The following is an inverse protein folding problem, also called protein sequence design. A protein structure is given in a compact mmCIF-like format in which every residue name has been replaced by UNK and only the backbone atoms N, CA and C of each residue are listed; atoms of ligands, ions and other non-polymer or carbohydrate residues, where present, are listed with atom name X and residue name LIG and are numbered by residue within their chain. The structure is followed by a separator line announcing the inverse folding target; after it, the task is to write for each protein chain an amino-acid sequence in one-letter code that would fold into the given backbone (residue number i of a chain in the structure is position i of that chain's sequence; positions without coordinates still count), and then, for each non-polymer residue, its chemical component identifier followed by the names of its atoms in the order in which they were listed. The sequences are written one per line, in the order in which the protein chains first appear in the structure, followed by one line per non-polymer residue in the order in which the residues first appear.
data_IF_934782791027
#
_entry.id   IF_934782791027
#
_cell.length_a   1.000
_cell.length_b   1.000
_cell.length_c   1.000
_cell.angle_alpha   90.00
_cell.angle_beta   90.00
_cell.angle_gamma   90.00
#
_symmetry.space_group_name_H-M   'P 1'
#
loop_
_entity.id
_entity.type
_entity.pdbx_description
1 polymer ?
#
# COMPACT_ATOMS: atom_id res chain seq x y z
N UNK A 1 -18.16 4.85 12.62
CA UNK A 1 -18.08 3.47 12.57
C UNK A 1 -16.67 3.57 11.32
N UNK A 2 -15.74 3.79 11.85
CA UNK A 2 -14.74 3.70 10.94
C UNK A 2 -14.59 2.31 10.69
N UNK A 3 -14.66 1.86 9.16
CA UNK A 3 -14.23 0.55 8.80
C UNK A 3 -13.09 -0.15 8.93
N UNK A 4 -12.70 -0.44 9.10
CA UNK A 4 -11.22 -1.59 8.87
C UNK A 4 -10.91 -1.58 7.16
N UNK A 5 -9.75 -1.01 6.45
CA UNK A 5 -9.68 -1.36 5.01
C UNK A 5 -9.78 -2.92 4.78
N UNK A 6 -10.57 -3.05 3.36
CA UNK A 6 -10.27 -4.78 3.51
C UNK A 6 -9.23 -5.23 2.19
N UNK A 7 -8.95 -6.23 2.46
CA UNK A 7 -7.63 -6.53 1.01
C UNK A 7 -8.31 -6.25 -0.10
N UNK A 8 -7.48 -6.12 -0.82
CA UNK A 8 -7.10 -5.42 -2.33
C UNK A 8 -7.52 -3.80 -2.50
N UNK A 9 -7.59 -3.54 -0.72
CA UNK A 9 -7.84 -1.54 -0.93
C UNK A 9 -6.85 -0.74 -1.28
N UNK A 10 -7.11 0.14 -1.89
CA UNK A 10 -5.78 0.88 -2.16
C UNK A 10 -6.16 2.78 -1.94
N UNK A 11 -5.72 3.19 -0.93
CA UNK A 11 -6.30 4.32 -0.77
C UNK A 11 -5.04 5.53 -0.50
N UNK A 12 -5.63 6.68 -1.17
CA UNK A 12 -4.20 7.71 -1.15
C UNK A 12 -4.75 8.73 0.02
N UNK A 13 -3.44 8.63 0.87
CA UNK A 13 -3.91 9.61 1.80
C UNK A 13 -2.92 10.76 1.97
N UNK A 14 -3.63 12.32 2.27
CA UNK A 14 -2.31 13.41 2.61
C UNK A 14 -2.07 13.08 4.05
N UNK A 15 -0.95 12.92 4.08
CA UNK A 15 -0.01 12.64 5.81
C UNK A 15 -0.31 14.27 6.58
N UNK A 16 -0.61 14.86 5.88
CA UNK A 16 -0.63 16.13 6.86
C UNK A 16 -2.16 16.27 7.44
N UNK A 17 -2.98 15.73 6.65
CA UNK A 17 -4.23 15.76 7.38
C UNK A 17 -4.65 14.49 7.58
N UNK A 18 -4.32 13.27 7.79
CA UNK A 18 -4.80 11.94 7.89
C UNK A 18 -3.68 10.72 8.55
N UNK A 19 -3.67 10.98 10.06
CA UNK A 19 -2.51 9.79 10.41
C UNK A 19 -3.06 8.20 9.79
N UNK A 20 -2.45 7.90 8.73
CA UNK A 20 -2.81 6.59 8.33
C UNK A 20 -2.57 5.41 9.05
N UNK A 21 -1.63 5.51 9.85
CA UNK A 21 -1.03 4.11 10.34
C UNK A 21 -1.88 4.23 11.44
N UNK A 22 -3.06 5.03 11.79
CA UNK A 22 -3.72 4.74 12.85
C UNK A 22 -5.21 3.89 12.15
N UNK A 23 -5.03 2.83 11.61
CA UNK A 23 -6.14 2.45 10.92
C UNK A 23 -7.11 1.13 11.09
N UNK A 24 -6.70 0.86 12.70
CA UNK A 24 -7.19 0.08 13.40
C UNK A 24 -6.95 -1.09 13.44
N UNK A 25 -5.75 -2.30 12.75
CA UNK A 25 -5.03 -2.91 12.65
C UNK A 25 -3.98 -3.81 13.88
N UNK A 26 -4.10 -4.59 14.24
CA UNK A 26 -3.00 -5.17 14.97
C UNK A 26 -1.47 -5.66 13.82
N UNK A 27 -0.46 -4.70 13.99
CA UNK A 27 0.46 -5.04 13.38
C UNK A 27 1.75 -5.76 14.12
N UNK A 28 2.31 -6.18 13.72
CA UNK A 28 3.51 -7.14 13.68
C UNK A 28 4.18 -6.12 14.48
N UNK A 29 5.05 -6.07 15.48
CA UNK A 29 5.67 -5.40 17.07
C UNK A 29 7.30 -5.41 16.46
N UNK A 30 8.03 -4.84 17.17
CA UNK A 30 9.74 -5.69 17.39
C UNK A 30 10.04 -6.57 18.04
N UNK A 31 11.03 -6.81 18.55
CA UNK A 31 11.35 -7.43 19.66
C UNK A 31 11.14 -6.99 20.96
N UNK A 32 11.06 -5.65 21.22
CA UNK A 32 10.50 -4.62 22.02
C UNK A 32 9.55 -4.33 22.19
N UNK A 33 8.09 -5.07 21.69
CA UNK A 33 6.86 -4.57 22.11
C UNK A 33 6.69 -3.12 21.59
N UNK A 34 7.44 -2.56 21.93
CA UNK A 34 7.10 -0.78 21.58
C UNK A 34 6.80 -0.32 20.13
N UNK A 35 7.73 -0.57 18.96
CA UNK A 35 7.48 -0.29 17.83
C UNK A 35 6.90 -1.29 16.61
N UNK A 36 6.38 -0.85 15.89
CA UNK A 36 6.00 -1.57 14.50
C UNK A 36 6.98 -2.10 13.86
N UNK A 37 7.25 -3.58 13.62
CA UNK A 37 8.25 -4.22 12.55
C UNK A 37 7.86 -3.96 11.29
N UNK A 38 8.07 -2.55 10.63
CA UNK A 38 7.90 -2.08 9.22
C UNK A 38 9.72 -2.54 8.69
N UNK A 39 9.12 -2.77 7.88
CA UNK A 39 10.31 -3.26 6.57
C UNK A 39 10.77 -1.80 5.55
N UNK A 40 11.68 -1.57 4.94
CA UNK A 40 11.48 -0.25 4.31
C UNK A 40 12.45 -0.22 2.96
N UNK A 41 11.96 0.42 2.15
CA UNK A 41 12.69 0.19 0.29
C UNK A 41 12.75 1.38 -0.05
N UNK A 42 13.58 1.71 -0.70
CA UNK A 42 13.42 2.67 -1.94
C UNK A 42 13.88 2.04 -3.51
N UNK A 43 12.60 2.22 -4.32
CA UNK A 43 12.79 1.82 -5.20
C UNK A 43 13.33 2.31 -6.51
N UNK A 44 13.84 2.24 -7.51
CA UNK A 44 14.18 3.22 -8.59
C UNK A 44 13.42 3.12 -9.66
N UNK A 45 13.61 4.71 -10.18
CA UNK A 45 12.45 4.39 -11.77
C UNK A 45 14.03 5.02 -12.85
N UNK A 46 14.25 4.34 -13.60
CA UNK A 46 15.55 4.68 -14.97
C UNK A 46 16.86 5.16 -13.23
N UNK A 47 17.12 4.16 -12.81
CA UNK A 47 18.23 4.00 -11.63
C UNK A 47 18.04 5.14 -10.73
N UNK A 48 17.07 6.42 -10.49
CA UNK A 48 17.02 6.83 -9.48
C UNK A 48 16.31 6.75 -8.37
N UNK A 49 17.02 6.90 -7.19
CA UNK A 49 15.68 6.95 -6.54
C UNK A 49 14.43 7.68 -6.02
N UNK A 50 13.55 7.26 -6.47
CA UNK A 50 12.24 7.56 -6.88
C UNK A 50 11.11 8.06 -5.80
N UNK A 51 11.17 6.46 -4.97
CA UNK A 51 9.72 6.07 -4.57
C UNK A 51 10.32 5.59 -3.11
N UNK A 52 9.98 5.98 -2.27
CA UNK A 52 9.68 4.92 -0.84
C UNK A 52 8.88 4.07 -0.05
N UNK A 53 9.26 2.93 -0.11
CA UNK A 53 8.36 1.90 0.16
C UNK A 53 8.62 1.62 1.50
N UNK A 54 7.30 0.69 2.23
CA UNK A 54 7.50 0.26 3.43
C UNK A 54 6.40 -0.37 3.83
N UNK A 55 6.50 -1.59 4.10
CA UNK A 55 5.82 -2.71 4.12
C UNK A 55 5.73 -3.49 6.03
N UNK A 56 4.34 -3.67 6.47
CA UNK A 56 4.16 -4.50 7.53
C UNK A 56 3.12 -5.65 7.49
N UNK A 57 3.42 -6.59 8.37
CA UNK A 57 2.88 -7.47 8.82
C UNK A 57 2.04 -7.84 9.60
N UNK A 58 0.74 -8.35 9.47
CA UNK A 58 -0.39 -7.77 10.83
C UNK A 58 0.16 -9.16 11.51
N UNK A 59 -0.41 -8.88 12.94
CA UNK A 59 -0.09 -9.40 14.27
C UNK A 59 -0.96 -10.89 14.31
N UNK A 60 -2.13 -10.47 13.46
CA UNK A 60 -3.11 -11.24 13.95
C UNK A 60 -2.90 -12.72 12.54
N UNK A 61 -3.20 -11.85 11.28
CA UNK A 61 -3.44 -12.59 10.25
C UNK A 61 -2.04 -12.70 9.25
N UNK A 62 -1.34 -13.75 8.96
CA UNK A 62 0.12 -13.79 8.66
C UNK A 62 0.16 -13.28 7.04
N UNK A 63 -1.18 -13.80 6.18
CA UNK A 63 -1.29 -13.34 4.88
C UNK A 63 -1.53 -11.84 4.60
N UNK A 64 -2.13 -10.95 5.85
CA UNK A 64 -2.61 -10.02 5.61
C UNK A 64 -1.60 -9.11 5.79
N UNK A 65 -0.79 -8.19 5.04
CA UNK A 65 -0.25 -7.05 4.36
C UNK A 65 -0.82 -5.60 4.52
N UNK A 66 0.11 -4.75 4.95
CA UNK A 66 -0.17 -3.26 4.27
C UNK A 66 1.45 -2.72 3.94
N UNK A 67 1.40 -2.40 2.42
CA UNK A 67 2.08 -1.65 1.73
C UNK A 67 1.76 -0.29 1.53
N UNK A 68 2.85 0.30 1.84
CA UNK A 68 2.85 2.23 1.67
C UNK A 68 3.91 2.58 0.77
N UNK A 69 3.70 3.71 0.44
CA UNK A 69 4.54 4.04 -1.41
C UNK A 69 3.93 5.34 -1.20
N UNK A 70 5.36 6.10 -1.80
CA UNK A 70 5.09 7.88 -1.22
C UNK A 70 6.38 8.25 -2.39
N UNK A 71 6.22 9.08 -3.07
CA UNK A 71 7.40 9.70 -3.51
C UNK A 71 8.49 10.70 -2.83
N UNK A 72 9.79 10.42 -3.09
CA UNK A 72 10.93 11.04 -2.06
C UNK A 72 10.43 12.25 -2.44
N UNK A 73 10.45 12.68 -3.34
CA UNK A 73 10.58 14.45 -3.81
C UNK A 73 9.03 14.91 -3.17
N UNK A 74 8.22 14.06 -3.11
CA UNK A 74 6.59 14.74 -2.99
C UNK A 74 5.82 13.74 -1.84
N UNK A 75 6.71 14.03 -0.58
CA UNK A 75 6.34 12.61 0.29
C UNK A 75 4.87 12.90 1.08
N UNK A 76 4.03 14.10 1.22
CA UNK A 76 2.77 14.35 1.67
C UNK A 76 1.85 13.40 0.89
N UNK A 77 2.22 13.01 -0.12
CA UNK A 77 0.75 12.08 -0.12
C UNK A 77 1.63 10.84 -0.24
N UNK A 78 0.60 9.58 -0.04
CA UNK A 78 0.82 8.06 0.61
C UNK A 78 0.14 7.48 0.06
N UNK A 79 0.27 6.61 -1.04
CA UNK A 79 -0.61 4.95 -1.34
C UNK A 79 -0.68 3.69 -0.26
N UNK A 80 -1.65 3.57 0.37
CA UNK A 80 -1.82 2.53 1.07
C UNK A 80 -2.46 1.55 0.40
N UNK A 81 -1.54 0.20 0.15
CA UNK A 81 -2.63 -1.21 -0.27
C UNK A 81 -2.18 -2.14 1.11
N UNK A 82 -3.74 -2.53 1.15
CA UNK A 82 -3.76 -3.64 1.89
C UNK A 82 -4.32 -4.51 1.22
N UNK A 83 -3.90 -6.02 1.15
CA UNK A 83 -3.54 -7.17 0.92
C UNK A 83 -3.58 -8.49 1.74
N UNK A 84 -4.17 -9.54 1.28
CA UNK A 84 -3.79 -10.58 1.93
C UNK A 84 -2.59 -11.62 0.67
N UNK A 85 -2.01 -11.58 1.32
CA UNK A 85 -0.59 -12.52 0.03
C UNK A 85 -0.87 -14.18 0.63
N UNK A 86 -1.04 -14.80 -0.66
CA UNK A 86 -1.26 -16.36 -0.03
C UNK A 86 0.44 -16.86 0.61
N UNK A 87 -0.10 -17.36 1.60
CA UNK A 87 1.81 -18.07 2.78
C UNK A 87 1.47 -19.43 1.69
N UNK A 88 2.77 -18.74 0.99
CA UNK A 88 3.40 -20.10 0.34
C UNK A 88 4.03 -21.17 1.69
N UNK A 89 3.57 -21.81 1.54
CA UNK A 89 3.90 -22.85 2.58
C UNK A 89 4.69 -24.05 1.59
N UNK A 90 6.05 -24.15 2.24
CA UNK A 90 7.20 -24.74 1.30
C UNK A 90 7.02 -25.31 0.30
N UNK A 91 7.53 -25.10 -0.85
CA UNK A 91 7.71 -25.92 -2.23
C UNK A 91 6.68 -25.59 -3.17
N UNK A 92 5.89 -24.81 -3.33
CA UNK A 92 5.09 -24.57 -4.43
C UNK A 92 5.80 -23.23 -5.33
N UNK A 93 6.47 -22.30 -6.10
CA UNK A 93 6.16 -20.88 -6.51
C UNK A 93 5.37 -20.86 -6.89
N UNK A 94 4.09 -20.20 -6.01
CA UNK A 94 3.06 -19.78 -6.44
C UNK A 94 3.22 -17.94 -6.67
N UNK A 95 4.03 -17.98 -8.29
CA UNK A 95 3.91 -16.88 -9.07
C UNK A 95 2.44 -16.04 -8.74
N UNK A 96 2.45 -14.93 -8.37
CA UNK A 96 1.34 -14.65 -8.10
C UNK A 96 0.70 -14.54 -9.78
N UNK A 97 -0.03 -15.12 -9.90
CA UNK A 97 -0.67 -15.04 -11.52
C UNK A 97 -0.69 -13.93 -12.23
N UNK A 98 0.28 -13.10 -12.89
CA UNK A 98 0.35 -11.80 -13.12
C UNK A 98 -0.76 -11.63 -14.54
N UNK A 99 -2.12 -12.58 -14.14
CA UNK A 99 -2.66 -12.04 -15.24
C UNK A 99 -3.44 -11.08 -15.77
N UNK A 100 -2.58 -10.11 -15.89
CA UNK A 100 -2.90 -8.98 -16.90
C UNK A 100 -1.63 -8.48 -17.52
N UNK A 101 -0.14 -9.08 -17.58
CA UNK A 101 0.75 -8.41 -18.10
C UNK A 101 1.17 -9.35 -19.34
N UNK A 102 -0.68 -8.75 -20.17
CA UNK A 102 -0.56 -9.06 -21.35
C UNK A 102 0.17 -7.71 -21.99
N UNK A 103 1.37 -8.10 -22.57
CA UNK A 103 2.03 -6.96 -23.16
C UNK A 103 1.37 -5.88 -23.79
N UNK A 104 1.66 -4.88 -22.96
CA UNK A 104 1.02 -2.62 -24.34
C UNK A 104 2.04 -2.03 -23.63
N UNK A 105 3.44 -1.83 -24.84
CA UNK A 105 3.21 -0.54 -24.54
C UNK A 105 2.40 0.61 -24.49
N UNK A 106 1.60 0.31 -23.59
CA UNK A 106 0.32 1.30 -23.20
C UNK A 106 1.07 2.53 -22.81
N UNK A 107 1.24 3.45 -23.73
CA UNK A 107 1.36 5.20 -23.32
C UNK A 107 0.05 5.60 -22.58
N UNK A 108 0.04 5.63 -21.75
CA UNK A 108 -0.80 6.07 -20.40
C UNK A 108 -1.17 8.03 -20.50
N UNK A 109 -2.54 7.83 -20.86
CA UNK A 109 -2.40 9.24 -21.08
C UNK A 109 -2.83 10.03 -19.71
N UNK A 110 -2.74 11.33 -19.65
CA UNK A 110 -3.33 11.91 -18.13
C UNK A 110 -4.63 11.83 -18.11
N UNK A 111 -5.31 11.18 -18.80
CA UNK A 111 -6.65 11.19 -18.28
C UNK A 111 -7.17 9.75 -18.07
N UNK A 112 -6.19 8.17 -18.48
CA UNK A 112 -6.32 7.45 -18.46
C UNK A 112 -5.67 7.30 -17.11
N UNK A 113 -4.68 7.75 -16.71
CA UNK A 113 -4.36 7.66 -15.12
C UNK A 113 -5.89 8.52 -14.10
N UNK A 114 -5.96 9.65 -14.19
CA UNK A 114 -6.64 10.11 -13.59
C UNK A 114 -8.03 9.28 -13.51
N UNK A 115 -8.82 8.46 -14.73
CA UNK A 115 -9.64 7.42 -14.27
C UNK A 115 -9.42 6.15 -13.32
N UNK A 116 -7.66 5.81 -13.35
CA UNK A 116 -7.78 4.81 -12.84
C UNK A 116 -7.69 5.39 -11.27
N UNK A 117 -7.42 6.47 -11.05
CA UNK A 117 -6.63 6.93 -9.42
C UNK A 117 -7.98 7.44 -8.88
N UNK A 118 -8.73 7.97 -9.98
CA UNK A 118 -10.39 8.34 -9.33
C UNK A 118 -11.20 7.40 -8.19
N UNK A 119 -10.74 6.22 -8.28
CA UNK A 119 -11.22 4.85 -7.34
C UNK A 119 -10.62 5.52 -6.08
N UNK A 120 -9.20 5.41 -6.05
CA UNK A 120 -8.66 5.46 -4.86
C UNK A 120 -8.91 7.09 -3.70
N UNK A 121 -9.09 8.31 -4.73
CA UNK A 121 -9.76 9.52 -4.70
C UNK A 121 -10.51 9.48 -3.59
N UNK A 122 -11.53 8.64 -3.76
CA UNK A 122 -12.97 8.51 -3.40
C UNK A 122 -13.19 8.42 -1.70
N UNK A 123 -12.26 6.98 -1.33
CA UNK A 123 -12.74 6.76 0.23
C UNK A 123 -11.44 7.73 1.04
N UNK A 124 -10.84 8.47 0.63
CA UNK A 124 -10.23 9.31 1.59
C UNK A 124 -10.73 10.78 1.83
N UNK A 125 -11.78 11.22 1.13
CA UNK A 125 -13.01 11.85 1.37
C UNK A 125 -13.94 11.90 2.48
N UNK A 126 -13.76 10.38 2.51
CA UNK A 126 -15.13 10.49 3.35
C UNK A 126 -15.00 10.25 5.29
N UNK A 127 -13.60 10.07 4.98
CA UNK A 127 -13.05 10.20 6.74
C UNK A 127 -12.32 11.18 6.86
N UNK A 128 -12.35 12.33 6.07
CA UNK A 128 -12.37 14.08 6.61
C UNK A 128 -13.38 14.64 7.44
N UNK A 129 -14.31 13.87 8.17
CA UNK A 129 -15.45 14.11 8.70
C UNK A 129 -14.91 14.85 10.18
N UNK A 130 -14.91 15.69 10.72
CA UNK A 130 -14.50 15.82 12.32
C UNK A 130 -15.47 14.80 13.28
#
# INVERSE_FOLDING_TARGET
MNRLPKSSSMLLYSRKRVRYRRDGYCWKKRKDGKTTREDHMKLKVQGIECIYGCYVHSAILPTFHRRCYWLLQNPDIVLVHYLNVPCNDDNKIVTPSFNSLVDTKKEWTREDLVLELKPMCKFCLVNTRN
#
